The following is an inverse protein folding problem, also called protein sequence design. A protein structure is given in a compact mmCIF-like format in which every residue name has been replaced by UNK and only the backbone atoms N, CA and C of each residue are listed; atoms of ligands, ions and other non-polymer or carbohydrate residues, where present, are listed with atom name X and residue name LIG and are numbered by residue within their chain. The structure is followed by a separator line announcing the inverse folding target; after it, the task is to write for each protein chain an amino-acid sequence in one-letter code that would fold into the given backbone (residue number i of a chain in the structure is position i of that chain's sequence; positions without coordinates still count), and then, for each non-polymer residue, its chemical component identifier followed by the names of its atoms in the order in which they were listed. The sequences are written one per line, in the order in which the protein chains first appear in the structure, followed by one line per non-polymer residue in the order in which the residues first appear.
data_IF_015752407218
#
_entry.id   IF_015752407218
#
_cell.length_a   1.000
_cell.length_b   1.000
_cell.length_c   1.000
_cell.angle_alpha   90.00
_cell.angle_beta   90.00
_cell.angle_gamma   90.00
#
_symmetry.space_group_name_H-M   'P 1'
#
loop_
_entity.id
_entity.type
_entity.pdbx_description
1 polymer ?
#
# COMPACT_ATOMS: atom_id res chain seq x y z
N UNK A 1 54.59 6.73 41.95
CA UNK A 1 53.07 7.53 41.54
C UNK A 1 52.47 7.79 42.55
N UNK A 2 51.61 8.77 42.81
CA UNK A 2 50.81 9.46 43.75
C UNK A 2 49.18 8.84 43.73
N UNK A 3 48.65 8.73 44.83
CA UNK A 3 47.40 8.00 45.14
C UNK A 3 46.74 9.01 43.81
N UNK A 4 46.87 10.47 44.17
CA UNK A 4 45.38 11.27 43.18
C UNK A 4 46.06 11.41 41.33
N UNK A 5 47.26 10.85 41.37
CA UNK A 5 47.79 10.97 40.01
C UNK A 5 47.14 9.17 38.82
N UNK A 6 47.28 8.76 39.79
CA UNK A 6 46.47 7.02 39.65
C UNK A 6 44.83 7.32 39.29
N UNK A 7 44.41 7.91 40.11
CA UNK A 7 43.02 7.92 40.21
C UNK A 7 41.99 8.89 38.69
N UNK A 8 43.09 9.85 38.76
CA UNK A 8 42.97 10.54 37.32
C UNK A 8 43.26 9.95 35.92
N UNK A 9 44.75 9.42 36.38
CA UNK A 9 44.76 8.38 35.17
C UNK A 9 43.71 7.38 34.61
N UNK A 10 43.26 6.65 35.75
CA UNK A 10 42.11 5.44 35.89
C UNK A 10 40.43 5.99 35.04
N UNK A 11 40.51 7.50 35.43
CA UNK A 11 39.15 8.09 35.00
C UNK A 11 39.09 8.60 33.55
N UNK A 12 40.46 9.33 33.03
CA UNK A 12 40.28 9.55 31.64
C UNK A 12 40.17 8.32 30.93
N UNK A 13 41.09 7.08 31.19
CA UNK A 13 40.89 5.46 30.53
C UNK A 13 39.53 5.15 30.55
N UNK A 14 38.66 5.34 31.87
CA UNK A 14 37.56 5.41 32.19
C UNK A 14 36.24 6.04 31.16
N UNK A 15 36.77 7.72 31.11
CA UNK A 15 35.51 8.43 30.16
C UNK A 15 36.57 7.67 28.62
N UNK A 16 37.20 7.91 28.29
CA UNK A 16 37.54 7.07 26.57
C UNK A 16 37.20 5.57 26.68
N UNK A 17 37.41 4.93 27.51
CA UNK A 17 36.97 3.82 27.12
C UNK A 17 34.95 3.95 26.82
N UNK A 18 34.07 4.72 27.71
CA UNK A 18 32.88 4.98 27.77
C UNK A 18 32.50 5.19 26.31
N UNK A 19 33.41 6.37 25.88
CA UNK A 19 33.76 7.26 24.38
C UNK A 19 33.35 6.36 23.66
N UNK A 20 34.64 5.20 23.46
CA UNK A 20 35.01 4.23 22.13
C UNK A 20 33.32 3.52 22.23
N UNK A 21 32.50 2.69 23.21
CA UNK A 21 31.56 2.20 24.06
C UNK A 21 30.35 2.75 22.80
N UNK A 22 30.41 4.11 23.15
CA UNK A 22 29.35 4.85 22.38
C UNK A 22 29.78 4.92 20.87
N UNK A 23 30.83 5.33 20.88
CA UNK A 23 30.69 5.40 19.15
C UNK A 23 30.96 4.21 18.35
N UNK A 24 31.12 3.03 18.76
CA UNK A 24 30.79 1.75 18.35
C UNK A 24 29.36 1.31 18.50
N UNK A 25 28.20 2.01 19.35
CA UNK A 25 27.29 1.38 19.26
C UNK A 25 26.78 2.13 18.61
N UNK A 26 27.08 3.17 18.20
CA UNK A 26 26.10 4.18 16.90
C UNK A 26 26.35 4.09 15.82
N UNK A 27 27.82 3.13 15.92
CA UNK A 27 28.09 2.56 14.37
C UNK A 27 27.23 1.85 13.97
N UNK A 28 26.89 0.45 14.73
CA UNK A 28 26.36 -0.21 14.81
C UNK A 28 24.61 -0.08 14.45
N UNK A 29 23.85 0.77 15.23
CA UNK A 29 22.96 1.24 15.10
C UNK A 29 22.68 2.29 13.86
N UNK A 30 23.79 2.71 13.07
CA UNK A 30 23.68 3.32 11.81
C UNK A 30 23.51 2.06 10.83
N UNK A 31 24.47 1.15 10.75
CA UNK A 31 24.40 0.38 9.92
C UNK A 31 23.27 -1.22 9.94
N UNK A 32 22.27 -0.97 11.13
CA UNK A 32 21.14 -1.75 11.37
C UNK A 32 20.36 -1.29 10.45
N UNK A 33 20.15 0.47 10.42
CA UNK A 33 19.48 1.14 10.32
C UNK A 33 19.28 1.48 8.74
N UNK A 34 20.64 1.64 8.37
CA UNK A 34 20.59 1.35 6.73
C UNK A 34 20.23 -0.26 5.93
N UNK A 35 20.75 -1.44 6.99
CA UNK A 35 19.87 -2.38 6.32
C UNK A 35 18.80 -2.56 6.29
N UNK A 36 18.20 -1.90 7.52
CA UNK A 36 16.55 -2.11 7.46
C UNK A 36 15.48 -0.69 6.49
N UNK A 37 16.84 0.55 6.25
CA UNK A 37 16.26 1.60 5.45
C UNK A 37 16.65 1.15 4.13
N UNK A 38 17.09 0.41 3.63
CA UNK A 38 17.39 -0.05 2.11
C UNK A 38 19.22 0.58 1.63
N UNK A 39 19.26 0.08 0.59
CA UNK A 39 20.81 0.17 0.40
C UNK A 39 20.60 1.80 -0.10
N UNK A 40 21.63 2.64 0.22
CA UNK A 40 22.37 3.50 -0.34
C UNK A 40 22.87 3.42 -1.28
N UNK A 41 21.97 4.16 -2.26
CA UNK A 41 22.29 4.55 -3.67
C UNK A 41 23.21 5.78 -3.76
N UNK A 42 24.01 5.42 -4.40
CA UNK A 42 25.60 6.61 -4.66
C UNK A 42 24.91 8.15 -4.95
N UNK A 43 23.64 8.41 -5.75
CA UNK A 43 23.45 9.66 -6.16
C UNK A 43 21.93 9.92 -5.23
N UNK A 44 22.05 10.22 -4.24
CA UNK A 44 21.18 11.04 -3.68
C UNK A 44 19.55 10.76 -3.14
N UNK A 45 19.02 9.48 -3.28
CA UNK A 45 17.98 8.69 -3.41
C UNK A 45 18.28 7.39 -2.73
N UNK A 46 18.04 8.00 -1.18
CA UNK A 46 17.63 6.73 -0.42
C UNK A 46 16.79 5.56 -0.85
N UNK A 47 17.30 4.39 -1.19
CA UNK A 47 16.78 3.24 -2.29
C UNK A 47 15.57 2.21 -0.81
N UNK A 48 14.77 3.29 -0.14
CA UNK A 48 13.97 3.42 1.43
C UNK A 48 12.99 2.33 0.73
N UNK A 49 12.57 1.15 1.44
CA UNK A 49 11.23 0.19 0.97
C UNK A 49 10.25 1.09 1.18
N UNK A 50 10.18 2.04 2.25
CA UNK A 50 8.62 2.91 1.94
C UNK A 50 8.50 3.59 0.72
N UNK A 51 10.28 4.39 0.36
CA UNK A 51 9.65 5.09 -0.98
C UNK A 51 9.29 4.08 -2.08
N UNK A 52 9.70 2.54 -1.88
CA UNK A 52 9.33 1.60 -2.84
C UNK A 52 7.89 1.23 -2.83
N UNK A 53 6.93 1.07 -1.32
CA UNK A 53 6.05 0.70 -1.47
C UNK A 53 5.11 2.17 -1.59
N UNK A 54 5.83 3.40 -1.37
CA UNK A 54 4.76 4.78 -1.72
C UNK A 54 4.79 4.75 -3.16
N UNK A 55 5.52 4.23 -4.08
CA UNK A 55 5.75 4.60 -5.85
C UNK A 55 4.48 3.41 -6.24
N UNK A 56 4.34 2.16 -5.71
CA UNK A 56 3.83 0.99 -6.16
C UNK A 56 2.43 0.92 -5.39
N UNK A 57 1.97 1.74 -4.21
CA UNK A 57 0.87 2.24 -3.96
C UNK A 57 0.15 3.39 -4.57
N UNK A 58 0.97 4.21 -5.56
CA UNK A 58 0.58 5.37 -6.47
C UNK A 58 0.51 4.50 -7.47
N UNK A 59 0.72 3.83 -8.34
CA UNK A 59 0.96 3.15 -9.49
C UNK A 59 -0.99 2.13 -8.94
N UNK A 60 -0.67 1.43 -7.74
CA UNK A 60 -2.01 0.93 -7.56
C UNK A 60 -3.51 1.83 -7.76
N UNK A 61 -3.07 2.83 -7.05
CA UNK A 61 -4.39 4.25 -7.33
C UNK A 61 -4.74 4.58 -8.64
N UNK A 62 -3.26 5.11 -9.78
CA UNK A 62 -3.64 5.53 -10.63
C UNK A 62 -4.39 4.66 -11.55
N UNK A 63 -4.22 3.11 -11.29
CA UNK A 63 -4.87 1.95 -12.45
C UNK A 63 -6.31 2.13 -12.12
N UNK A 64 -6.25 2.06 -10.82
CA UNK A 64 -7.66 1.68 -10.09
C UNK A 64 -8.79 2.85 -9.98
N UNK A 65 -7.92 4.22 -10.08
CA UNK A 65 -8.91 5.27 -10.20
C UNK A 65 -10.14 5.46 -11.15
N UNK A 66 -10.37 4.65 -11.87
CA UNK A 66 -11.08 4.24 -13.25
C UNK A 66 -11.73 3.23 -12.65
N UNK A 67 -11.87 2.73 -12.05
CA UNK A 67 -12.70 1.34 -11.44
C UNK A 67 -13.78 1.62 -11.32
N UNK A 68 -13.87 2.87 -10.05
CA UNK A 68 -15.77 3.20 -9.57
C UNK A 68 -16.37 3.89 -10.87
N UNK A 69 -15.94 4.84 -11.51
CA UNK A 69 -16.80 5.09 -12.81
C UNK A 69 -17.30 3.72 -13.45
N UNK A 70 -16.61 3.14 -13.68
CA UNK A 70 -16.36 1.92 -14.61
C UNK A 70 -17.84 0.90 -14.32
N UNK A 71 -17.71 0.70 -13.11
CA UNK A 71 -18.64 -0.12 -11.98
C UNK A 71 -20.33 0.39 -12.30
N UNK A 72 -20.02 1.71 -11.93
CA UNK A 72 -20.98 2.66 -11.78
C UNK A 72 -21.81 2.23 -13.61
N UNK A 73 -20.77 2.65 -14.53
CA UNK A 73 -21.45 2.61 -15.86
C UNK A 73 -21.88 1.22 -15.88
N UNK A 74 -21.42 0.42 -15.93
CA UNK A 74 -21.69 -1.49 -16.18
C UNK A 74 -23.01 -1.92 -15.15
N UNK A 75 -23.56 -1.18 -13.84
CA UNK A 75 -24.48 -1.37 -13.12
C UNK A 75 -25.72 -0.19 -14.00
N UNK A 76 -25.29 0.48 -14.10
CA UNK A 76 -26.53 1.28 -15.00
C UNK A 76 -26.88 0.75 -16.38
N UNK A 77 -25.77 0.17 -17.24
CA UNK A 77 -26.60 -0.62 -18.25
C UNK A 77 -26.71 -2.28 -17.97
N UNK A 78 -26.72 -2.49 -17.16
CA UNK A 78 -26.95 -4.04 -16.42
C UNK A 78 -28.72 -3.51 -16.31
N UNK A 79 -28.76 -2.63 -15.38
CA UNK A 79 -30.39 -2.31 -15.05
C UNK A 79 -31.17 -2.26 -15.96
N UNK A 80 -30.49 -1.17 -17.03
CA UNK A 80 -31.22 -0.79 -18.27
C UNK A 80 -31.56 -2.42 -19.53
N UNK A 81 -30.72 -2.91 -19.47
CA UNK A 81 -31.13 -4.80 -20.11
C UNK A 81 -31.94 -5.28 -19.17
N UNK A 82 -31.81 -5.46 -18.03
CA UNK A 82 -32.91 -6.35 -17.25
C UNK A 82 -34.42 -5.78 -17.15
N UNK A 83 -34.39 -4.11 -17.52
CA UNK A 83 -35.44 -3.85 -17.64
C UNK A 83 -36.38 -3.72 -19.16
N UNK A 84 -34.94 -3.88 -19.91
CA UNK A 84 -35.64 -4.37 -21.33
C UNK A 84 -35.98 -6.08 -21.37
N UNK A 85 -35.30 -6.47 -20.78
CA UNK A 85 -36.19 -8.34 -20.81
C UNK A 85 -36.83 -8.51 -19.96
N UNK A 86 -37.82 -7.76 -18.86
CA UNK A 86 -38.65 -7.87 -18.34
C UNK A 86 -39.83 -7.43 -19.12
N UNK A 87 -39.60 -6.41 -20.05
CA UNK A 87 -40.68 -5.91 -21.18
C UNK A 87 -40.99 -6.77 -22.45
N UNK A 88 -39.85 -7.41 -23.07
CA UNK A 88 -40.23 -8.84 -23.26
C UNK A 88 -41.12 -9.46 -23.06
N UNK A 89 -40.74 -10.05 -21.60
CA UNK A 89 -41.74 -11.08 -20.79
C UNK A 89 -43.28 -10.83 -21.28
N UNK A 90 -43.36 -9.20 -20.48
CA UNK A 90 -44.50 -8.90 -20.57
C UNK A 90 -45.26 -8.89 -21.55
N UNK A 91 -44.81 -8.23 -22.87
CA UNK A 91 -45.03 -8.47 -24.01
C UNK A 91 -45.23 -9.80 -24.37
N UNK A 92 -44.32 -10.77 -24.35
CA UNK A 92 -44.26 -11.95 -24.64
C UNK A 92 -46.16 -12.75 -23.57
N UNK A 93 -46.19 -12.59 -22.89
CA UNK A 93 -47.12 -13.21 -21.71
C UNK A 93 -48.54 -12.29 -22.07
N UNK A 94 -48.74 -11.05 -22.77
CA UNK A 94 -49.21 -10.51 -23.45
C UNK A 94 -50.08 -11.27 -24.90
N UNK A 95 -49.43 -11.58 -25.50
CA UNK A 95 -49.21 -12.07 -27.03
C UNK A 95 -49.89 -13.64 -26.52
N UNK A 96 -49.39 -13.87 -25.74
CA UNK A 96 -49.86 -15.70 -25.67
C UNK A 96 -51.00 -15.70 -25.05
N UNK A 97 -51.40 -14.86 -24.23
CA UNK A 97 -52.98 -14.87 -23.28
C UNK A 97 -53.80 -14.08 -24.60
N UNK A 98 -53.40 -13.25 -25.65
CA UNK A 98 -53.89 -13.41 -26.67
C UNK A 98 -54.49 -14.21 -27.75
N UNK A 99 -53.34 -14.63 -28.06
CA UNK A 99 -53.19 -15.85 -29.17
C UNK A 99 -54.42 -17.15 -28.33
N UNK A 100 -54.35 -17.45 -26.79
CA UNK A 100 -55.26 -18.56 -26.26
C UNK A 100 -56.53 -18.22 -26.25
N UNK A 101 -56.52 -16.67 -26.36
CA UNK A 101 -58.10 -16.34 -26.31
C UNK A 101 -58.93 -16.43 -27.75
N UNK A 102 -57.97 -16.34 -29.15
CA UNK A 102 -58.19 -16.66 -30.27
C UNK A 102 -58.50 -18.45 -30.52
N UNK A 103 -57.85 -19.27 -29.45
CA UNK A 103 -58.07 -20.68 -30.09
C UNK A 103 -59.58 -20.93 -29.51
N UNK A 104 -59.42 -20.41 -28.19
CA UNK A 104 -61.20 -20.52 -27.10
C UNK A 104 -62.60 -20.00 -28.06
N UNK A 105 -62.33 -19.10 -29.30
CA UNK A 105 -63.67 -19.14 -30.08
C UNK A 105 -64.09 -19.77 -31.28
#
# INVERSE_FOLDING_TARGET
MNTMVLLTLISVVGAAALFLVLAWYLLHIIAELERIGGERKAYGAPASYLSKIRLGVRAIEVQTGGLAPQVTKLNAGLAAILGGVRAIDANLGGVIAAVSRQEDR
#
